data_IF_468542074338
#
_entry.id   IF_468542074338
#
_cell.length_a   1.000
_cell.length_b   1.000
_cell.length_c   1.000
_cell.angle_alpha   90.00
_cell.angle_beta   90.00
_cell.angle_gamma   90.00
#
_symmetry.space_group_name_H-M   'P 1'
#
loop_
_entity.id
_entity.type
_entity.pdbx_description
1 polymer ?
#
# COMPACT_ATOMS: atom_id res chain seq x y z
N UNK A 1 -8.11 6.79 -14.59
CA UNK A 1 -8.12 7.02 -13.33
C UNK A 1 -8.75 6.30 -12.21
N UNK A 2 -8.61 5.33 -12.36
CA UNK A 2 -8.61 4.31 -10.71
C UNK A 2 -7.61 3.76 -10.52
N UNK A 3 -5.50 4.16 -11.23
CA UNK A 3 -5.10 3.93 -10.03
C UNK A 3 -4.97 4.55 -8.92
N UNK A 4 -4.89 5.79 -8.90
CA UNK A 4 -4.40 6.46 -7.68
C UNK A 4 -5.57 5.81 -6.39
N UNK A 5 -6.90 5.99 -6.97
CA UNK A 5 -8.22 5.83 -6.05
C UNK A 5 -8.06 4.16 -5.86
N UNK A 6 -7.81 3.38 -5.97
CA UNK A 6 -7.31 2.27 -6.17
C UNK A 6 -5.91 2.04 -4.59
N UNK A 7 -4.89 1.94 -4.81
CA UNK A 7 -4.09 2.54 -3.93
C UNK A 7 -4.30 3.01 -2.20
N UNK A 8 -5.45 4.56 -2.47
CA UNK A 8 -6.10 4.59 -1.51
C UNK A 8 -7.00 4.09 -0.71
N UNK A 9 -7.32 3.37 -1.19
CA UNK A 9 -8.48 1.94 -0.67
C UNK A 9 -7.71 1.53 -0.28
N UNK A 10 -6.87 0.53 -0.55
CA UNK A 10 -6.00 -0.58 -0.61
C UNK A 10 -5.10 -0.23 0.92
N UNK A 11 -4.67 1.24 1.16
CA UNK A 11 -3.79 1.64 2.21
C UNK A 11 -4.76 1.59 3.19
N UNK A 12 -5.78 1.71 3.24
CA UNK A 12 -7.20 2.50 4.45
C UNK A 12 -7.33 0.23 5.10
N UNK A 13 -7.24 -0.43 4.76
CA UNK A 13 -7.89 -1.91 4.66
C UNK A 13 -6.27 -2.23 5.34
N UNK A 14 -4.96 -1.60 4.90
CA UNK A 14 -3.84 -2.37 5.44
C UNK A 14 -3.76 -2.00 6.71
N UNK A 15 -4.14 -0.62 7.18
CA UNK A 15 -4.11 0.24 8.29
C UNK A 15 -4.39 -0.28 9.33
N UNK A 16 -6.06 -0.71 8.98
CA UNK A 16 -7.13 -1.67 9.87
C UNK A 16 -6.45 -3.05 10.44
N UNK A 17 -5.52 -3.43 9.30
CA UNK A 17 -5.28 -5.12 9.29
C UNK A 17 -3.78 -4.81 10.14
N UNK A 18 -2.91 -4.09 10.18
CA UNK A 18 -2.39 -4.05 10.84
C UNK A 18 -2.63 -3.88 12.95
N UNK A 19 -3.45 -2.75 13.04
CA UNK A 19 -4.00 -2.61 14.18
C UNK A 19 -4.12 -4.21 14.34
N UNK A 20 -5.21 -4.72 13.86
CA UNK A 20 -6.07 -6.19 14.06
C UNK A 20 -4.60 -6.99 14.70
N UNK A 21 -3.58 -7.54 13.78
CA UNK A 21 -2.73 -8.13 14.15
C UNK A 21 -2.00 -7.79 15.01
N UNK A 22 -1.71 -6.34 15.51
CA UNK A 22 -1.06 -5.72 16.56
C UNK A 22 -2.00 -5.76 17.53
N UNK A 23 -3.07 -5.68 17.59
CA UNK A 23 -3.41 -6.43 18.89
C UNK A 23 -3.94 -7.73 19.34
N UNK A 24 -4.26 -8.47 17.99
CA UNK A 24 -4.34 -9.96 18.49
C UNK A 24 -3.19 -10.80 19.57
N UNK A 25 -1.68 -9.94 18.31
CA UNK A 25 -0.03 -10.45 18.87
C UNK A 25 0.62 -10.23 20.10
N UNK A 26 -0.06 -9.24 20.63
CA UNK A 26 0.56 -8.36 21.13
C UNK A 26 2.24 -8.23 21.27
N UNK A 27 2.68 -7.74 22.36
CA UNK A 27 4.27 -6.87 22.01
C UNK A 27 5.16 -7.59 23.11
N UNK A 28 4.68 -9.28 23.48
CA UNK A 28 5.48 -9.27 24.73
C UNK A 28 6.30 -11.00 23.70
N UNK A 29 6.20 -11.01 22.72
CA UNK A 29 6.78 -12.43 22.25
C UNK A 29 6.91 -11.98 20.52
N UNK A 30 7.65 -13.49 20.04
CA UNK A 30 8.22 -13.16 18.60
C UNK A 30 7.01 -12.52 17.81
N UNK A 31 5.67 -11.94 18.31
CA UNK A 31 4.30 -11.43 18.05
C UNK A 31 4.87 -9.81 17.46
N UNK A 32 5.96 -9.61 18.12
CA UNK A 32 6.38 -8.10 18.32
C UNK A 32 6.88 -7.67 17.16
N UNK A 33 8.12 -8.71 16.97
CA UNK A 33 8.68 -8.71 15.41
C UNK A 33 8.12 -8.68 14.42
N UNK A 34 6.77 -9.91 14.70
CA UNK A 34 6.29 -9.62 13.75
C UNK A 34 5.59 -8.02 12.50
N UNK A 35 5.19 -7.83 14.06
CA UNK A 35 4.18 -6.08 13.85
C UNK A 35 5.26 -5.09 13.61
N UNK A 36 6.24 -5.48 14.79
CA UNK A 36 7.56 -3.94 13.72
C UNK A 36 7.80 -4.48 11.99
N UNK A 37 8.37 -5.54 11.92
CA UNK A 37 8.74 -5.92 10.60
C UNK A 37 7.40 -5.76 9.78
N UNK A 38 6.06 -6.31 9.77
CA UNK A 38 4.63 -6.00 9.23
C UNK A 38 4.42 -4.41 9.06
N UNK A 39 5.04 -3.12 9.49
CA UNK A 39 4.57 -2.10 9.24
C UNK A 39 6.12 -1.42 8.47
N UNK A 40 7.02 -1.81 8.75
CA UNK A 40 8.37 -1.63 7.82
C UNK A 40 8.31 -1.85 6.49
N UNK A 41 7.37 -3.45 6.17
CA UNK A 41 7.42 -3.66 4.79
C UNK A 41 6.00 -2.95 4.10
N UNK A 42 5.12 -2.24 5.19
CA UNK A 42 4.05 -2.07 4.34
C UNK A 42 4.20 -0.50 3.75
N UNK A 43 4.91 0.41 4.43
CA UNK A 43 4.84 1.88 3.57
C UNK A 43 6.11 1.51 2.94
N UNK A 44 7.20 0.98 2.52
CA UNK A 44 7.63 0.79 1.39
C UNK A 44 7.00 0.33 0.16
N UNK A 45 6.07 -0.91 0.65
CA UNK A 45 5.58 -1.63 -0.42
C UNK A 45 4.74 -0.70 -0.95
N UNK A 46 3.34 0.22 -0.39
CA UNK A 46 2.68 1.16 -0.90
C UNK A 46 3.25 2.23 -1.82
N UNK A 47 4.25 2.52 -1.16
CA UNK A 47 4.97 3.54 -2.29
C UNK A 47 5.95 3.26 -3.41
N UNK A 48 6.58 1.92 -3.33
CA UNK A 48 6.86 1.16 -4.37
C UNK A 48 5.80 0.59 -5.42
N UNK A 49 4.36 1.03 -5.19
CA UNK A 49 3.28 0.33 -5.81
C UNK A 49 2.95 2.06 -6.50
N UNK A 50 2.86 2.92 -5.72
CA UNK A 50 2.75 4.26 -6.60
C UNK A 50 3.73 4.55 -7.58
N UNK A 51 4.60 4.29 -6.83
CA UNK A 51 5.73 4.40 -7.93
C UNK A 51 5.83 3.45 -9.38
N UNK A 52 5.03 2.43 -9.33
CA UNK A 52 4.97 1.76 -10.12
C UNK A 52 3.99 2.39 -10.50
N UNK A 53 3.02 2.80 -10.28
CA UNK A 53 1.95 3.39 -11.09
C UNK A 53 1.92 4.32 -11.90
N UNK A 54 3.06 5.70 -10.93
CA UNK A 54 3.64 6.81 -11.90
C UNK A 54 4.29 6.29 -12.90
N UNK A 55 5.32 5.04 -13.04
CA UNK A 55 6.05 4.41 -13.80
C UNK A 55 5.18 4.41 -15.25
N UNK A 56 4.04 3.76 -15.27
CA UNK A 56 3.14 2.96 -15.93
C UNK A 56 1.86 4.27 -16.95
N UNK A 57 2.05 5.35 -15.98
CA UNK A 57 1.47 6.20 -16.97
C UNK A 57 1.56 6.99 -17.89
N UNK A 58 3.06 6.36 -18.53
CA UNK A 58 3.78 6.64 -19.45
C UNK A 58 3.09 5.46 -20.61
N UNK A 59 2.78 4.43 -20.52
CA UNK A 59 1.64 3.90 -21.05
C UNK A 59 0.83 4.34 -22.01
N UNK A 60 -0.14 4.68 -20.81
CA UNK A 60 -1.43 5.33 -21.33
C UNK A 60 -1.31 6.62 -22.02
N UNK A 61 0.46 7.23 -22.32
CA UNK A 61 0.12 8.04 -23.09
C UNK A 61 0.22 7.80 -24.58
N UNK A 62 -1.09 7.28 -25.02
CA UNK A 62 -1.71 7.32 -26.42
C UNK A 62 -2.81 7.70 -26.79
N UNK A 63 -3.06 9.19 -27.10
CA UNK A 63 -4.28 9.73 -27.33
C UNK A 63 -5.43 10.56 -26.76
N UNK A 64 -5.27 11.52 -25.91
CA UNK A 64 -6.19 12.77 -26.23
C UNK A 64 -6.16 13.68 -27.23
N UNK A 65 -6.98 12.98 -28.00
CA UNK A 65 -6.55 14.22 -29.23
C UNK A 65 -8.49 13.77 -30.01
N UNK A 66 -8.99 15.25 -29.85
CA UNK A 66 -10.37 15.72 -30.34
C UNK A 66 -11.30 15.01 -29.02
N UNK A 67 -12.81 15.98 -28.80
CA UNK A 67 -13.12 17.03 -29.28
C UNK A 67 -13.49 18.21 -27.84
#
# INVERSE_FOLDING_TARGET
DASPSAMIGASNHFEVAIATATLLFGLSSGAALATVVGVLIEVPVMLMLVKICLNTTHWFSHKVTAV
#
